data_IF_554272111221
#
_entry.id   IF_554272111221
#
_cell.length_a   1.000
_cell.length_b   1.000
_cell.length_c   1.000
_cell.angle_alpha   90.00
_cell.angle_beta   90.00
_cell.angle_gamma   90.00
#
_symmetry.space_group_name_H-M   'P 1'
#
loop_
_entity.id
_entity.type
_entity.pdbx_description
1 polymer ?
#
# COMPACT_ATOMS: atom_id res chain seq x y z
N UNK A 1 6.62 32.82 -2.75
CA UNK A 1 5.93 30.84 -3.86
C UNK A 1 6.91 29.82 -2.91
N UNK A 2 8.06 29.85 -2.33
CA UNK A 2 8.16 28.92 -1.16
C UNK A 2 7.94 28.73 -0.76
N UNK A 3 7.02 29.47 0.27
CA UNK A 3 5.99 29.39 1.85
C UNK A 3 5.00 28.71 1.12
N UNK A 4 4.21 28.97 -0.04
CA UNK A 4 2.82 28.45 -0.19
C UNK A 4 3.57 26.53 -0.34
N UNK A 5 4.48 26.77 -1.08
CA UNK A 5 4.99 25.36 -1.95
C UNK A 5 5.35 24.45 -0.27
N UNK A 6 5.76 25.22 0.77
CA UNK A 6 6.18 24.31 2.21
C UNK A 6 4.33 24.32 2.80
N UNK A 7 3.71 25.11 2.83
CA UNK A 7 2.34 25.09 3.43
C UNK A 7 1.24 24.12 2.52
N UNK A 8 1.71 23.74 0.94
CA UNK A 8 0.75 22.57 0.35
C UNK A 8 1.79 21.41 0.90
N UNK A 9 3.11 21.31 1.05
CA UNK A 9 3.81 19.92 1.80
C UNK A 9 3.03 19.45 2.91
N UNK A 10 3.04 20.58 3.74
CA UNK A 10 2.14 20.29 5.40
C UNK A 10 0.82 19.83 4.95
N UNK A 11 0.53 20.43 4.11
CA UNK A 11 -1.34 19.62 3.77
C UNK A 11 -1.16 18.48 3.34
N UNK A 12 -0.11 17.95 2.31
CA UNK A 12 -0.09 17.15 1.95
C UNK A 12 0.20 15.32 3.18
N UNK A 13 1.27 16.03 3.90
CA UNK A 13 1.87 15.39 5.14
C UNK A 13 0.28 15.10 6.08
N UNK A 14 -0.17 15.81 6.28
CA UNK A 14 -2.17 16.02 7.17
C UNK A 14 -3.10 15.63 6.46
N UNK A 15 -3.22 15.62 5.20
CA UNK A 15 -4.58 15.15 4.33
C UNK A 15 -4.94 14.14 5.17
N UNK A 16 -3.81 12.79 4.77
CA UNK A 16 -4.04 11.68 5.24
C UNK A 16 -4.35 11.34 6.12
N UNK A 17 -3.67 11.55 7.18
CA UNK A 17 -4.28 11.05 8.60
C UNK A 17 -5.54 11.63 8.91
N UNK A 18 -5.55 13.41 8.43
CA UNK A 18 -6.97 13.45 9.21
C UNK A 18 -8.49 13.47 8.67
N UNK A 19 -7.64 12.47 7.62
CA UNK A 19 -9.21 12.36 6.50
C UNK A 19 -9.32 10.87 7.24
N UNK A 20 -8.34 10.15 7.12
CA UNK A 20 -8.64 8.51 7.88
C UNK A 20 -9.27 8.82 8.98
N UNK A 21 -9.23 9.69 10.03
CA UNK A 21 -9.69 9.88 11.05
C UNK A 21 -11.05 10.40 11.42
N UNK A 22 -11.54 10.99 10.35
CA UNK A 22 -12.67 12.10 9.97
C UNK A 22 -13.68 10.66 9.14
N UNK A 23 -12.82 10.05 8.43
CA UNK A 23 -13.87 8.97 7.95
C UNK A 23 -13.88 7.99 8.52
N UNK A 24 -13.33 7.48 9.50
CA UNK A 24 -12.61 6.48 10.46
C UNK A 24 -14.46 5.59 10.75
N UNK A 25 -15.43 6.39 11.33
CA UNK A 25 -16.46 6.03 11.83
C UNK A 25 -17.69 5.14 10.17
N UNK A 26 -17.20 6.15 9.53
CA UNK A 26 -17.95 6.36 7.83
C UNK A 26 -17.41 4.40 7.39
N UNK A 27 -16.20 4.64 7.44
CA UNK A 27 -15.55 3.20 6.56
C UNK A 27 -16.02 2.45 7.13
N UNK A 28 -16.11 2.50 8.82
CA UNK A 28 -16.61 0.45 9.31
C UNK A 28 -17.45 0.23 9.03
N UNK A 29 -18.60 1.11 8.80
CA UNK A 29 -20.14 0.67 8.35
C UNK A 29 -20.51 0.70 7.00
N UNK A 30 -19.32 1.75 6.15
CA UNK A 30 -19.53 1.65 4.16
C UNK A 30 -19.81 0.48 3.78
N UNK A 31 -19.95 0.19 2.98
CA UNK A 31 -19.56 -1.02 1.69
C UNK A 31 -18.49 -0.88 0.89
N UNK A 32 -17.56 -1.77 0.28
CA UNK A 32 -16.55 -1.58 -0.35
C UNK A 32 -16.59 -0.78 -0.69
N UNK A 33 -17.86 -0.61 -2.14
CA UNK A 33 -17.65 0.37 -3.07
C UNK A 33 -17.66 1.98 -2.79
N UNK A 34 -17.93 2.05 -1.38
CA UNK A 34 -17.73 3.46 -1.21
C UNK A 34 -16.44 3.93 -0.63
N UNK A 35 -15.90 2.62 0.47
CA UNK A 35 -14.57 2.99 0.95
C UNK A 35 -13.80 3.00 -0.01
N UNK A 36 -13.68 2.15 -1.28
CA UNK A 36 -12.79 2.28 -3.03
C UNK A 36 -12.73 3.57 -3.36
N UNK A 37 -14.53 4.50 -3.24
CA UNK A 37 -14.60 5.75 -3.98
C UNK A 37 -13.35 6.89 -2.43
N UNK A 38 -13.53 6.50 -1.75
CA UNK A 38 -12.81 7.43 -0.66
C UNK A 38 -11.48 7.30 -0.85
N UNK A 39 -10.98 6.21 -1.39
CA UNK A 39 -9.38 5.98 -1.23
C UNK A 39 -8.89 6.82 -2.61
N UNK A 40 -10.01 6.47 -3.99
CA UNK A 40 -9.39 7.36 -5.17
C UNK A 40 -9.58 8.67 -4.54
N UNK A 41 -10.75 9.32 -4.41
CA UNK A 41 -10.47 10.72 -3.99
C UNK A 41 -9.53 11.19 -3.52
N UNK A 42 -8.79 10.42 -2.25
CA UNK A 42 -7.96 10.84 -1.22
C UNK A 42 -6.74 10.56 -2.32
N UNK A 43 -6.34 9.78 -3.45
CA UNK A 43 -4.89 9.60 -3.99
C UNK A 43 -5.37 10.79 -5.05
N UNK A 44 -6.10 11.32 -5.39
CA UNK A 44 -6.44 11.93 -6.39
C UNK A 44 -5.59 13.63 -5.61
N UNK A 45 -6.29 14.06 -4.84
CA UNK A 45 -5.91 15.25 -3.77
C UNK A 45 -4.97 14.81 -3.40
N UNK A 46 -4.18 14.05 -3.12
CA UNK A 46 -2.49 13.90 -2.74
C UNK A 46 -1.69 14.03 -3.98
N UNK A 47 -2.24 13.39 -5.08
CA UNK A 47 -1.42 13.75 -6.32
C UNK A 47 -1.21 15.03 -6.68
N UNK A 48 -2.80 15.60 -6.85
CA UNK A 48 -2.67 16.78 -6.89
C UNK A 48 -1.93 18.53 -6.13
N UNK A 49 -2.58 17.86 -4.74
CA UNK A 49 -1.20 18.59 -3.81
C UNK A 49 -0.07 18.70 -3.96
N UNK A 50 0.77 16.75 -4.04
CA UNK A 50 1.53 16.69 -4.64
C UNK A 50 2.35 17.44 -5.55
N UNK A 51 1.93 17.51 -6.84
CA UNK A 51 2.10 17.99 -8.00
C UNK A 51 2.06 19.50 -8.00
N UNK A 52 1.22 20.27 -7.44
CA UNK A 52 0.99 21.75 -7.44
C UNK A 52 2.21 22.18 -7.33
N UNK A 53 2.80 21.33 -5.67
CA UNK A 53 3.91 21.67 -4.23
C UNK A 53 5.06 21.99 -5.48
N UNK A 54 5.19 20.52 -6.31
CA UNK A 54 5.97 20.25 -7.16
C UNK A 54 6.90 21.62 -8.17
N UNK A 55 5.75 21.70 -8.84
CA UNK A 55 5.41 22.84 -10.14
C UNK A 55 5.90 24.04 -8.92
N UNK A 56 5.06 24.61 -8.28
CA UNK A 56 5.29 25.83 -7.42
C UNK A 56 6.68 26.12 -6.59
N UNK A 57 7.79 24.58 -6.16
CA UNK A 57 8.34 24.34 -5.45
C UNK A 57 10.22 24.94 -6.96
N UNK A 58 9.94 23.92 -7.76
CA UNK A 58 10.48 24.49 -9.07
C UNK A 58 10.80 25.71 -10.18
N UNK A 59 9.72 26.83 -9.40
CA UNK A 59 9.83 28.32 -9.78
C UNK A 59 9.83 29.19 -8.31
N UNK A 60 10.44 28.61 -7.52
CA UNK A 60 10.32 29.22 -6.22
C UNK A 60 11.92 29.66 -6.06
N UNK A 61 12.22 30.81 -5.30
CA UNK A 61 13.60 30.35 -4.79
C UNK A 61 13.44 29.63 -3.83
N UNK A 62 15.04 28.66 -3.38
CA UNK A 62 15.42 27.68 -2.44
C UNK A 62 15.27 28.32 -1.19
N UNK A 63 14.13 27.65 -0.45
CA UNK A 63 14.17 28.20 1.67
C UNK A 63 15.63 28.55 1.79
N UNK A 64 15.38 29.08 3.10
CA UNK A 64 16.27 29.79 3.83
C UNK A 64 15.63 29.90 5.08
N UNK A 65 16.87 29.80 6.09
CA UNK A 65 16.42 29.78 7.79
C UNK A 65 16.25 28.33 8.32
N UNK A 66 15.61 28.50 9.17
CA UNK A 66 14.72 27.46 9.95
C UNK A 66 14.01 26.74 8.61
N UNK A 67 13.19 27.20 7.79
CA UNK A 67 11.93 27.15 7.10
C UNK A 67 12.56 25.99 6.26
N UNK A 68 14.10 25.94 5.61
CA UNK A 68 15.06 24.89 5.00
C UNK A 68 15.10 23.70 6.04
N UNK A 69 15.43 23.80 6.94
CA UNK A 69 15.52 22.70 7.68
C UNK A 69 14.12 21.58 8.60
N UNK A 70 13.03 22.86 8.05
CA UNK A 70 11.74 21.57 8.77
C UNK A 70 11.10 20.86 7.38
N UNK A 71 11.84 21.50 5.98
CA UNK A 71 11.44 20.88 4.72
C UNK A 71 11.65 19.15 4.53
N UNK A 72 12.67 18.64 5.13
CA UNK A 72 12.94 16.82 5.02
C UNK A 72 12.05 16.28 6.24
N UNK A 73 11.71 16.99 7.09
CA UNK A 73 10.95 16.44 8.39
C UNK A 73 9.37 16.47 8.01
N UNK A 74 8.79 16.93 7.12
CA UNK A 74 7.59 17.44 6.45
C UNK A 74 7.48 16.65 5.29
N UNK A 75 8.51 16.44 4.14
CA UNK A 75 8.48 15.47 3.48
C UNK A 75 8.48 13.97 3.88
N UNK A 76 9.31 13.32 4.46
CA UNK A 76 9.54 12.25 5.17
C UNK A 76 7.83 11.92 5.65
N UNK A 77 7.25 13.04 6.53
CA UNK A 77 5.86 12.65 7.24
C UNK A 77 5.02 12.42 5.57
N UNK A 78 5.15 13.33 4.80
CA UNK A 78 4.17 13.08 3.82
C UNK A 78 4.91 12.01 3.47
N UNK A 79 5.56 11.11 2.92
CA UNK A 79 6.33 10.13 2.32
C UNK A 79 4.95 8.66 2.89
N UNK A 80 5.66 9.06 4.33
CA UNK A 80 4.83 7.24 5.50
C UNK A 80 3.09 7.89 5.19
N UNK A 81 2.99 9.45 5.60
CA UNK A 81 1.41 8.97 5.47
C UNK A 81 0.69 9.26 4.66
N UNK A 82 1.12 9.99 2.92
CA UNK A 82 0.03 9.49 2.21
C UNK A 82 0.25 8.89 1.03
N UNK A 83 1.21 7.45 1.17
CA UNK A 83 1.09 6.44 -0.13
C UNK A 83 0.18 5.52 0.22
N UNK A 84 -0.99 5.56 1.49
CA UNK A 84 -1.76 4.25 1.71
C UNK A 84 -2.71 4.40 0.45
N UNK A 85 -3.25 5.53 0.54
CA UNK A 85 -4.53 5.97 -0.98
C UNK A 85 -4.28 5.45 -1.97
N UNK A 86 -2.30 6.56 -2.77
CA UNK A 86 -2.32 6.08 -3.67
C UNK A 86 -2.31 4.32 -3.96
N UNK A 87 -1.34 3.62 -2.97
CA UNK A 87 -0.74 2.08 -3.38
C UNK A 87 -2.41 1.34 -3.74
N UNK A 88 -3.47 1.84 -2.57
CA UNK A 88 -4.95 1.07 -2.79
C UNK A 88 -5.20 1.41 -4.19
N UNK A 89 -5.41 2.68 -4.52
CA UNK A 89 -6.09 3.22 -6.34
C UNK A 89 -5.23 2.38 -6.87
N UNK A 90 -3.92 2.26 -7.00
CA UNK A 90 -2.96 1.22 -7.96
C UNK A 90 -3.42 0.03 -7.86
N UNK A 91 -3.69 -0.67 -7.13
CA UNK A 91 -3.85 -2.24 -6.90
C UNK A 91 -5.22 -2.28 -7.68
N UNK A 92 -6.14 -1.44 -6.97
CA UNK A 92 -7.97 -1.51 -7.11
C UNK A 92 -7.75 -1.17 -9.11
N UNK A 93 -6.73 -0.60 -9.42
CA UNK A 93 -6.76 -0.33 -11.21
C UNK A 93 -6.44 -1.07 -11.49
N UNK A 94 -5.22 -2.47 -10.90
CA UNK A 94 -4.70 -3.25 -10.98
C UNK A 94 -5.54 -4.71 -11.44
N UNK A 95 -6.72 -4.69 -11.23
CA UNK A 95 -7.46 -5.36 -10.88
C UNK A 95 -7.73 -6.65 -9.92
N UNK A 96 -7.06 -6.05 -8.44
CA UNK A 96 -6.84 -6.74 -7.49
C UNK A 96 -8.36 -6.78 -6.78
N UNK A 97 -8.80 -7.70 -6.61
CA UNK A 97 -10.09 -7.48 -6.31
C UNK A 97 -11.43 -7.98 -7.17
N UNK A 98 -11.15 -7.78 -8.13
CA UNK A 98 -12.71 -8.07 -9.46
C UNK A 98 -12.29 -9.15 -10.26
N UNK A 99 -12.16 -10.06 -9.49
CA UNK A 99 -11.74 -11.64 -10.35
C UNK A 99 -12.43 -12.11 -9.36
N UNK A 100 -13.74 -11.73 -9.00
CA UNK A 100 -15.03 -13.09 -8.92
C UNK A 100 -15.75 -13.13 -9.88
N UNK A 101 -15.81 -13.51 -11.36
CA UNK A 101 -16.20 -13.76 -11.86
C UNK A 101 -16.23 -15.89 -12.04
N UNK A 102 -17.18 -16.91 -12.18
CA UNK A 102 -16.81 -17.58 -12.57
C UNK A 102 -15.81 -17.76 -14.08
N UNK A 103 -14.79 -18.50 -14.23
CA UNK A 103 -13.57 -18.41 -14.79
C UNK A 103 -14.77 -19.36 -16.19
N UNK A 104 -14.43 -19.45 -17.49
CA UNK A 104 -14.90 -20.35 -18.19
C UNK A 104 -14.15 -21.33 -17.97
N UNK A 105 -15.49 -22.30 -17.89
CA UNK A 105 -14.92 -24.04 -17.46
C UNK A 105 -14.10 -24.30 -18.49
N UNK A 106 -12.51 -25.04 -17.95
CA UNK A 106 -11.52 -25.54 -18.86
C UNK A 106 -12.84 -26.92 -19.51
N UNK A 107 -12.78 -26.34 -21.07
CA UNK A 107 -13.53 -27.26 -21.64
C UNK A 107 -12.79 -28.75 -21.92
N UNK A 108 -13.35 -29.90 -21.24
CA UNK A 108 -12.55 -31.25 -22.09
C UNK A 108 -11.97 -31.41 -20.88
N UNK A 109 -12.57 -31.89 -19.94
CA UNK A 109 -11.90 -33.96 -18.99
C UNK A 109 -12.80 -34.89 -19.84
N UNK A 110 -11.82 -35.99 -20.52
CA UNK A 110 -12.56 -36.92 -21.15
C UNK A 110 -13.07 -37.86 -20.41
N UNK A 111 -13.75 -38.59 -20.41
CA UNK A 111 -14.83 -39.77 -19.83
C UNK A 111 -14.01 -40.74 -20.06
N UNK A 112 -14.10 -41.24 -18.96
CA UNK A 112 -13.77 -43.01 -18.59
C UNK A 112 -14.31 -43.30 -17.40
N UNK A 113 -15.40 -44.26 -17.74
CA UNK A 113 -15.12 -45.07 -17.39
C UNK A 113 -15.76 -45.57 -15.85
N UNK A 114 -17.43 -45.94 -15.55
CA UNK A 114 -17.97 -47.37 -14.97
C UNK A 114 -17.60 -47.51 -13.92
N UNK A 115 -18.19 -47.88 -12.54
CA UNK A 115 -18.35 -48.54 -11.39
C UNK A 115 -19.55 -48.16 -11.08
N UNK A 116 -20.42 -49.02 -10.79
CA UNK A 116 -21.51 -49.84 -10.44
C UNK A 116 -21.56 -49.90 -9.23
N UNK A 117 -22.65 -50.12 -8.01
CA UNK A 117 -23.00 -50.50 -7.02
C UNK A 117 -23.41 -49.70 -5.46
N UNK A 118 -23.94 -49.76 -4.93
CA UNK A 118 -24.89 -50.33 -3.64
C UNK A 118 -24.44 -49.00 -2.46
N UNK A 119 -25.63 -48.91 -1.77
CA UNK A 119 -26.20 -48.74 -0.52
C UNK A 119 -25.25 -48.17 0.73
N UNK A 120 -25.79 -47.22 1.47
CA UNK A 120 -25.60 -46.27 2.46
C UNK A 120 -26.23 -47.17 3.91
N UNK A 121 -26.36 -46.95 4.93
CA UNK A 121 -25.46 -46.05 5.58
C UNK A 121 -24.99 -46.42 7.01
N UNK A 122 -23.95 -46.01 7.63
CA UNK A 122 -23.32 -46.20 8.83
C UNK A 122 -22.15 -44.64 9.27
N UNK A 123 -22.98 -44.09 10.93
CA UNK A 123 -21.79 -42.77 10.45
C UNK A 123 -21.52 -43.12 12.43
N UNK A 124 -19.99 -42.74 12.34
CA UNK A 124 -19.58 -42.87 14.09
C UNK A 124 -19.22 -41.64 14.43
N UNK A 125 -19.92 -41.83 16.03
CA UNK A 125 -19.95 -40.16 16.44
C UNK A 125 -18.13 -39.53 16.75
N UNK A 126 -18.27 -38.60 17.53
CA UNK A 126 -16.85 -37.08 17.34
C UNK A 126 -15.96 -38.17 18.17
N UNK A 127 -14.81 -37.46 17.58
CA UNK A 127 -13.63 -37.91 18.62
C UNK A 127 -13.10 -36.68 19.31
N UNK A 128 -12.52 -37.18 20.40
CA UNK A 128 -12.18 -36.01 21.47
C UNK A 128 -11.43 -34.86 20.93
N UNK A 129 -11.58 -34.07 21.60
CA UNK A 129 -10.44 -32.32 21.66
C UNK A 129 -9.26 -32.22 22.07
N UNK A 130 -8.21 -32.27 20.77
CA UNK A 130 -6.92 -31.92 21.51
C UNK A 130 -6.66 -30.83 21.73
N UNK A 131 -5.56 -30.78 22.66
CA UNK A 131 -5.78 -29.63 23.29
C UNK A 131 -5.11 -28.42 22.13
N UNK A 132 -5.35 -26.92 22.64
CA UNK A 132 -5.35 -25.68 21.49
C UNK A 132 -3.62 -25.54 21.60
N UNK A 133 -3.21 -25.61 19.89
CA UNK A 133 -2.36 -25.39 19.50
C UNK A 133 -1.81 -23.94 20.02
N UNK A 134 -0.78 -23.16 20.43
CA UNK A 134 -0.61 -21.73 20.35
C UNK A 134 -0.59 -21.43 19.32
N UNK A 135 -0.72 -21.88 18.19
CA UNK A 135 -0.63 -21.28 16.62
C UNK A 135 -1.39 -20.03 16.20
N UNK A 136 -2.44 -19.58 17.33
CA UNK A 136 -3.47 -18.92 17.09
C UNK A 136 -3.47 -17.26 17.31
N UNK A 137 -2.02 -16.96 17.30
CA UNK A 137 -1.74 -15.54 17.54
C UNK A 137 -1.40 -15.19 15.91
N UNK A 138 -3.08 -15.37 15.12
CA UNK A 138 -3.23 -15.05 14.17
C UNK A 138 -2.09 -13.78 13.35
N UNK A 139 -1.79 -13.46 11.82
CA UNK A 139 -1.00 -12.67 11.71
C UNK A 139 -0.85 -11.35 11.94
N UNK A 140 0.05 -11.04 12.72
CA UNK A 140 0.36 -9.50 13.15
C UNK A 140 -0.12 -8.56 11.25
N UNK A 141 -1.28 -7.34 12.60
CA UNK A 141 -2.05 -6.70 11.39
C UNK A 141 -0.53 -5.66 10.60
N UNK A 142 1.32 -6.36 10.69
CA UNK A 142 1.68 -5.19 10.45
C UNK A 142 2.05 -4.82 9.22
N UNK A 143 1.33 -5.37 7.85
CA UNK A 143 1.78 -4.29 6.56
C UNK A 143 1.45 -3.39 6.53
N UNK A 144 0.79 -2.41 7.22
CA UNK A 144 0.76 -1.08 7.08
C UNK A 144 1.56 -0.22 7.79
N UNK A 145 2.41 -0.76 8.86
CA UNK A 145 3.35 -0.57 9.83
C UNK A 145 4.82 -0.54 9.15
N UNK A 146 4.79 -1.54 8.58
CA UNK A 146 6.15 -2.42 7.42
C UNK A 146 6.16 -1.38 6.52
N UNK A 147 5.07 -0.72 6.00
CA UNK A 147 5.15 0.17 4.73
C UNK A 147 5.24 1.63 5.10
N UNK A 148 4.99 1.99 6.31
CA UNK A 148 5.41 3.62 7.12
C UNK A 148 6.97 3.31 7.02
N UNK A 149 7.67 1.99 7.90
CA UNK A 149 9.06 1.85 7.67
C UNK A 149 9.30 2.06 6.66
N UNK A 150 9.23 0.95 5.87
CA UNK A 150 10.00 1.31 4.31
C UNK A 150 9.81 2.58 3.56
N UNK A 151 8.32 3.86 3.30
CA UNK A 151 8.43 4.38 2.67
C UNK A 151 9.30 6.03 4.02
N UNK A 152 9.99 5.33 4.95
CA UNK A 152 10.50 6.00 5.51
C UNK A 152 11.98 6.20 5.61
N UNK A 153 12.39 4.74 5.33
CA UNK A 153 13.80 3.97 4.72
C UNK A 153 14.17 4.97 3.37
N UNK A 154 12.51 4.75 2.05
CA UNK A 154 12.78 4.88 1.46
C UNK A 154 13.39 6.54 1.17
N UNK A 155 12.61 7.25 1.96
CA UNK A 155 12.51 8.71 1.55
C UNK A 155 13.61 9.44 2.29
N UNK A 156 14.30 8.56 3.33
CA UNK A 156 15.64 9.11 4.18
C UNK A 156 16.81 8.91 3.23
N UNK A 157 16.58 8.02 2.94
CA UNK A 157 18.12 6.87 2.00
C UNK A 157 18.17 8.59 0.87
N UNK A 158 17.16 8.56 0.18
CA UNK A 158 17.47 9.78 -0.91
C UNK A 158 17.64 11.01 -0.68
N UNK A 159 17.52 11.12 0.46
CA UNK A 159 17.59 12.98 1.34
C UNK A 159 19.08 12.46 1.69
N UNK A 160 19.49 11.43 2.08
CA UNK A 160 21.01 11.50 2.85
C UNK A 160 21.76 11.41 1.55
N UNK A 161 21.33 11.55 0.63
CA UNK A 161 22.14 11.73 -0.77
C UNK A 161 23.03 9.84 -1.05
N UNK A 162 22.36 8.58 -0.58
CA UNK A 162 22.79 7.73 -0.61
C UNK A 162 21.45 6.56 -1.27
N UNK A 163 21.38 6.67 -2.83
CA UNK A 163 20.44 6.38 -3.38
C UNK A 163 20.82 4.72 -3.98
N UNK A 164 21.70 3.61 -2.98
CA UNK A 164 22.08 2.99 -3.03
C UNK A 164 21.13 1.65 -2.32
N UNK A 165 20.64 2.51 -1.06
CA UNK A 165 19.87 2.45 0.01
C UNK A 165 18.25 1.97 -0.38
N UNK A 166 17.94 2.49 -1.34
CA UNK A 166 16.72 1.84 -2.12
C UNK A 166 16.39 0.60 -2.80
N UNK A 167 17.64 -0.14 -3.64
CA UNK A 167 17.98 -0.77 -3.57
C UNK A 167 18.08 -2.09 -2.99
N UNK A 168 18.94 -1.28 -1.44
CA UNK A 168 18.64 -2.57 -0.55
C UNK A 168 17.62 -2.95 0.01
N UNK A 169 16.71 -2.02 0.36
CA UNK A 169 15.40 -1.74 0.85
C UNK A 169 14.19 -3.03 0.31
N UNK A 170 14.24 -2.56 -1.10
CA UNK A 170 13.62 -3.65 -2.20
C UNK A 170 14.15 -5.18 -2.23
N UNK A 171 15.50 -5.38 -2.07
CA UNK A 171 15.69 -6.47 -1.90
C UNK A 171 15.27 -7.16 -0.76
N UNK A 172 15.60 -6.79 0.55
CA UNK A 172 15.36 -6.83 1.78
C UNK A 172 13.82 -7.62 1.94
N UNK A 173 13.10 -6.60 1.55
CA UNK A 173 11.31 -6.46 1.46
C UNK A 173 11.09 -7.78 0.30
N UNK A 174 12.02 -8.21 -0.69
CA UNK A 174 11.30 -9.36 -1.64
C UNK A 174 12.00 -10.34 -1.19
N UNK A 175 12.86 -10.75 -0.46
CA UNK A 175 13.45 -11.75 0.34
C UNK A 175 12.39 -12.00 1.54
N UNK A 176 12.12 -11.61 2.19
CA UNK A 176 11.38 -11.62 3.55
C UNK A 176 9.84 -12.10 2.85
N UNK A 177 8.93 -11.90 2.27
CA UNK A 177 7.95 -12.18 1.19
C UNK A 177 8.18 -13.84 -0.13
N UNK A 178 9.17 -13.91 -0.03
CA UNK A 178 9.21 -15.04 -0.95
C UNK A 178 8.78 -16.07 -0.82
N UNK A 179 8.36 -16.42 0.27
CA UNK A 179 7.45 -17.74 0.37
C UNK A 179 6.01 -17.44 -0.37
N UNK A 180 5.43 -16.40 0.45
CA UNK A 180 4.10 -16.05 -0.16
C UNK A 180 3.79 -15.23 -1.61
N UNK A 181 4.99 -15.23 -2.39
CA UNK A 181 5.02 -15.06 -3.29
C UNK A 181 4.51 -16.12 -5.09
N UNK A 182 4.64 -17.42 -4.17
CA UNK A 182 4.33 -18.60 -5.17
C UNK A 182 2.49 -18.54 -5.29
N UNK A 183 1.77 -17.74 -4.36
CA UNK A 183 0.58 -18.07 -4.38
C UNK A 183 -0.01 -16.77 -5.94
N UNK A 184 -1.14 -17.55 -6.44
CA UNK A 184 -1.39 -17.45 -7.82
C UNK A 184 -2.06 -15.69 -8.09
N UNK A 185 -1.30 -14.76 -8.50
CA UNK A 185 -1.55 -13.49 -8.09
C UNK A 185 -0.67 -12.72 -7.69
N UNK A 186 -0.14 -13.63 -6.20
CA UNK A 186 0.52 -12.41 -5.48
C UNK A 186 1.83 -11.45 -5.74
N UNK A 187 2.49 -12.16 -6.56
CA UNK A 187 3.97 -11.45 -7.63
C UNK A 187 3.22 -10.04 -7.99
N UNK A 188 2.48 -10.01 -8.71
CA UNK A 188 1.79 -9.28 -9.55
C UNK A 188 1.32 -7.98 -8.67
N UNK A 189 0.63 -8.47 -7.63
CA UNK A 189 0.39 -7.87 -6.46
C UNK A 189 1.27 -7.01 -6.04
N UNK A 190 1.92 -7.99 -4.83
CA UNK A 190 3.20 -7.23 -4.39
C UNK A 190 4.21 -6.34 -5.34
N UNK A 191 4.40 -6.81 -6.11
CA UNK A 191 4.92 -5.68 -7.42
C UNK A 191 4.45 -4.63 -7.76
N UNK A 192 3.42 -4.41 -7.74
CA UNK A 192 2.38 -2.99 -8.09
C UNK A 192 2.61 -2.06 -6.80
N UNK A 193 2.19 -3.35 -5.60
CA UNK A 193 1.86 -2.25 -4.19
C UNK A 193 3.22 -1.65 -3.96
N UNK A 194 4.03 -2.68 -4.32
CA UNK A 194 6.07 -1.93 -4.13
C UNK A 194 6.13 -0.68 -4.70
N UNK A 195 5.99 -0.69 -6.15
CA UNK A 195 6.33 0.14 -7.05
C UNK A 195 5.18 1.60 -6.61
N UNK A 196 4.11 1.13 -6.62
CA UNK A 196 3.14 2.50 -6.01
C UNK A 196 3.74 3.19 -4.90
N UNK A 197 4.24 2.33 -3.93
CA UNK A 197 4.60 2.67 -2.69
C UNK A 197 5.93 3.40 -2.56
N UNK A 198 6.83 2.87 -3.34
CA UNK A 198 8.13 3.87 -3.65
C UNK A 198 8.21 4.71 -4.35
N UNK A 199 7.50 5.02 -5.53
CA UNK A 199 7.20 6.07 -6.69
C UNK A 199 6.54 7.13 -5.61
N UNK A 200 5.81 6.99 -4.60
CA UNK A 200 5.43 7.72 -3.65
C UNK A 200 6.11 8.84 -2.70
N UNK A 201 7.28 8.11 -2.28
CA UNK A 201 8.20 8.10 -1.38
C UNK A 201 9.32 8.88 -2.26
N UNK A 202 9.47 8.81 -3.05
CA UNK A 202 10.40 8.97 -4.22
C UNK A 202 9.91 10.29 -4.58
N UNK A 203 8.94 10.59 -4.83
CA UNK A 203 8.20 11.84 -5.58
C UNK A 203 8.13 13.00 -4.22
N UNK A 204 7.99 12.17 -3.16
CA UNK A 204 8.20 13.31 -1.63
C UNK A 204 9.69 14.01 -1.50
N UNK A 205 10.83 13.23 -1.69
CA UNK A 205 12.15 13.25 -1.49
C UNK A 205 12.52 14.22 -3.00
N UNK A 206 11.54 14.21 -3.95
CA UNK A 206 12.08 14.96 -5.56
C UNK A 206 11.48 16.44 -4.70
N UNK A 207 10.38 16.17 -4.13
CA UNK A 207 9.95 17.96 -3.91
C UNK A 207 10.61 18.31 -2.91
N UNK A 208 10.94 17.14 -1.64
CA UNK A 208 11.83 18.13 -0.93
C UNK A 208 13.25 18.91 -1.80
N UNK A 209 13.37 18.27 -2.64
CA UNK A 209 15.24 18.38 -3.02
C UNK A 209 14.53 19.91 -4.20
N UNK A 210 13.37 20.19 -4.88
CA UNK A 210 13.05 21.04 -5.16
C UNK A 210 12.61 22.15 -4.43
N UNK A 211 12.70 21.90 -3.35
CA UNK A 211 12.27 23.52 -2.05
C UNK A 211 13.13 23.68 -1.53
N UNK A 212 14.40 22.91 -1.47
CA UNK A 212 15.69 23.28 -0.56
C UNK A 212 16.90 24.00 -1.77
#
# INVERSE_FOLDING_TARGET
MTTAAITLLLLTALATPTWALATRKKRNHAPVSVVRRLDVIGAVVLLVLAGVTAVLAAVAAPATGFLASAVPVVAALAAVTGGGPVVRTVLVAGGVGQRTGPGPDPEGSPDDGSGDDTDAPDSPAPAPADPADPAEAGPLRGGRVIGYLERLAVVTTLMAGWPEGLAIILAVKSLARYPELRAPHAAEQFIMGTFASVMWAVGMAGVEHLIR
#
